data_IF_835694070963
#
_entry.id   IF_835694070963
#
_cell.length_a   1.000
_cell.length_b   1.000
_cell.length_c   1.000
_cell.angle_alpha   90.00
_cell.angle_beta   90.00
_cell.angle_gamma   90.00
#
_symmetry.space_group_name_H-M   'P 1'
#
loop_
_entity.id
_entity.type
_entity.pdbx_description
1 polymer ?
#
# COMPACT_ATOMS: atom_id res chain seq x y z
N UNK A 1 -29.49 -20.71 4.22
CA UNK A 1 -29.83 -19.55 3.27
C UNK A 1 -28.82 -18.57 3.97
N UNK A 2 -27.07 -19.54 3.84
CA UNK A 2 -26.24 -18.73 4.57
C UNK A 2 -25.72 -17.33 4.03
N UNK A 3 -26.18 -16.50 4.71
CA UNK A 3 -25.54 -15.05 4.27
C UNK A 3 -24.44 -14.77 4.42
N UNK A 4 -23.57 -15.45 3.17
CA UNK A 4 -21.93 -15.10 3.22
C UNK A 4 -22.24 -13.47 3.11
N UNK A 5 -21.88 -13.16 4.09
CA UNK A 5 -21.60 -12.10 5.11
C UNK A 5 -20.45 -10.84 3.99
N UNK A 6 -21.36 -9.95 2.98
CA UNK A 6 -20.73 -9.05 2.40
C UNK A 6 -19.23 -8.34 3.72
N UNK A 7 -19.77 -7.97 4.99
CA UNK A 7 -18.62 -8.08 5.62
C UNK A 7 -17.45 -8.31 6.05
N UNK A 8 -17.18 -9.52 5.38
CA UNK A 8 -15.60 -9.59 5.54
C UNK A 8 -14.46 -9.72 4.61
N UNK A 9 -15.19 -9.35 3.10
CA UNK A 9 -15.52 -8.65 2.19
C UNK A 9 -14.42 -7.27 2.65
N UNK A 10 -15.62 -6.10 3.23
CA UNK A 10 -15.68 -4.77 3.41
C UNK A 10 -14.67 -4.51 4.65
N UNK A 11 -14.23 -5.67 5.69
CA UNK A 11 -13.07 -6.01 6.76
C UNK A 11 -11.77 -6.15 6.23
N UNK A 12 -11.86 -6.91 5.24
CA UNK A 12 -10.15 -7.20 4.90
C UNK A 12 -9.89 -6.59 3.74
N UNK A 13 -10.79 -5.63 2.69
CA UNK A 13 -9.79 -4.39 2.19
C UNK A 13 -10.13 -3.13 2.90
N UNK A 14 -10.47 -3.13 4.08
CA UNK A 14 -10.22 -1.88 5.33
C UNK A 14 -8.87 -2.31 5.63
N UNK A 15 -8.25 -3.20 6.05
CA UNK A 15 -6.90 -3.63 6.24
C UNK A 15 -5.63 -3.53 5.00
N UNK A 16 -6.31 -3.67 4.48
CA UNK A 16 -5.27 -3.13 3.17
C UNK A 16 -4.84 -1.97 2.49
N UNK A 17 -6.24 -1.14 2.69
CA UNK A 17 -6.24 0.41 2.44
C UNK A 17 -5.25 0.84 3.56
N UNK A 18 -5.55 1.08 4.97
CA UNK A 18 -4.67 0.99 6.06
C UNK A 18 -3.18 0.85 5.86
N UNK A 19 -3.12 -0.30 5.62
CA UNK A 19 -1.91 -0.36 5.31
C UNK A 19 -1.26 0.25 3.69
N UNK A 20 -1.83 -0.07 2.83
CA UNK A 20 -1.35 1.18 2.34
C UNK A 20 -1.48 2.88 1.93
N UNK A 21 -2.43 3.28 3.44
CA UNK A 21 -1.90 4.54 3.69
C UNK A 21 -0.70 4.93 5.06
N UNK A 22 -0.62 3.75 5.46
CA UNK A 22 0.74 3.83 6.64
C UNK A 22 1.32 3.82 5.40
N UNK A 23 1.27 2.91 4.34
CA UNK A 23 2.98 3.54 3.46
C UNK A 23 3.33 4.41 2.76
N UNK A 24 2.13 5.22 2.38
CA UNK A 24 1.94 6.77 1.39
C UNK A 24 2.17 7.32 2.81
N UNK A 25 2.09 7.14 4.29
CA UNK A 25 2.37 8.49 4.91
C UNK A 25 3.67 8.39 5.38
N UNK A 26 4.53 7.00 5.73
CA UNK A 26 5.93 7.00 5.86
C UNK A 26 6.58 7.38 4.42
N UNK A 27 6.27 7.31 3.13
CA UNK A 27 6.55 7.57 1.95
C UNK A 27 6.46 9.20 2.33
N UNK A 28 5.37 10.02 2.52
CA UNK A 28 5.32 11.43 2.28
C UNK A 28 6.15 12.14 3.75
N UNK A 29 6.54 11.71 4.79
CA UNK A 29 7.38 12.16 5.83
C UNK A 29 8.86 11.56 5.71
N UNK A 30 9.09 10.84 4.61
CA UNK A 30 9.89 10.75 3.75
C UNK A 30 10.95 11.49 3.08
N UNK A 31 9.65 11.97 2.10
CA UNK A 31 10.13 12.79 0.75
C UNK A 31 10.23 14.24 1.59
N UNK A 32 9.09 15.04 2.83
CA UNK A 32 9.47 16.23 3.10
C UNK A 32 10.61 15.90 4.32
N UNK A 33 10.69 15.15 4.86
CA UNK A 33 12.32 15.11 6.05
C UNK A 33 13.35 14.96 4.56
N UNK A 34 13.35 14.18 3.94
CA UNK A 34 14.51 14.56 3.28
C UNK A 34 15.04 15.99 2.47
N UNK A 35 13.64 16.46 1.97
CA UNK A 35 13.37 17.81 1.95
C UNK A 35 13.78 18.60 2.31
N UNK A 36 13.58 18.58 3.37
CA UNK A 36 14.33 19.91 4.53
C UNK A 36 15.47 19.66 5.16
N UNK A 37 16.14 18.43 4.92
CA UNK A 37 17.59 18.08 4.99
C UNK A 37 18.52 18.26 4.12
N UNK A 38 17.79 17.91 3.15
CA UNK A 38 18.93 18.30 2.07
C UNK A 38 19.01 19.98 1.60
N UNK A 39 17.77 20.66 2.37
CA UNK A 39 17.14 22.01 1.50
C UNK A 39 17.89 22.56 0.44
N UNK A 40 18.23 23.92 -0.19
CA UNK A 40 18.38 24.00 -1.17
C UNK A 40 19.60 23.47 -2.39
N UNK A 41 20.53 22.66 -1.60
CA UNK A 41 20.99 21.66 -2.70
C UNK A 41 20.84 20.64 -3.04
N UNK A 42 19.73 20.26 -3.19
CA UNK A 42 18.63 19.16 -3.54
C UNK A 42 17.24 19.59 -4.33
N UNK A 43 17.07 19.10 -5.24
CA UNK A 43 15.71 18.73 -5.46
C UNK A 43 14.52 17.97 -4.92
N UNK A 44 13.19 18.40 -4.53
CA UNK A 44 12.69 17.90 -4.21
C UNK A 44 12.11 16.16 -5.11
N UNK A 45 12.88 15.69 -6.16
CA UNK A 45 13.04 14.77 -6.82
C UNK A 45 13.73 13.92 -6.11
N UNK A 46 15.21 14.66 -6.00
CA UNK A 46 15.87 13.75 -5.14
C UNK A 46 15.66 13.38 -3.93
N UNK A 47 14.82 13.98 -3.05
CA UNK A 47 14.08 13.56 -1.86
C UNK A 47 13.44 12.70 -1.95
N UNK A 48 11.84 12.27 -3.47
CA UNK A 48 11.94 11.94 -3.45
C UNK A 48 12.44 10.02 -4.02
N UNK A 49 13.59 10.17 -4.81
CA UNK A 49 14.52 9.27 -5.14
C UNK A 49 14.91 8.40 -4.00
N UNK A 50 15.88 9.40 -3.39
CA UNK A 50 16.32 8.84 -2.26
C UNK A 50 14.89 7.56 -0.74
N UNK A 51 14.13 8.79 -1.01
CA UNK A 51 12.51 7.82 -0.16
C UNK A 51 12.36 6.73 -0.68
N UNK A 52 12.20 6.68 -2.57
CA UNK A 52 12.00 5.76 -2.86
C UNK A 52 13.11 4.27 -2.65
N UNK A 53 14.26 4.61 -2.80
CA UNK A 53 15.49 3.63 -2.79
C UNK A 53 15.38 2.45 -1.70
N UNK A 54 14.93 3.63 -0.57
CA UNK A 54 15.12 3.75 0.99
C UNK A 54 14.18 2.91 1.45
N UNK A 55 13.17 2.84 1.14
CA UNK A 55 11.76 1.89 1.13
C UNK A 55 11.68 0.71 0.57
N UNK A 56 12.14 0.94 -0.95
CA UNK A 56 12.24 -0.50 -1.46
C UNK A 56 13.47 -1.02 -1.03
N UNK A 57 14.28 -1.08 -0.38
CA UNK A 57 15.20 -1.80 0.48
C UNK A 57 16.13 -2.09 -0.53
N UNK A 58 16.36 -1.27 -2.04
CA UNK A 58 17.29 -0.81 -3.02
C UNK A 58 18.70 -0.50 -2.74
N UNK A 59 19.01 0.52 -1.90
CA UNK A 59 19.85 1.30 -0.76
C UNK A 59 21.43 1.44 -2.18
N UNK A 60 20.92 1.98 -2.92
CA UNK A 60 21.96 2.34 -3.90
C UNK A 60 22.97 3.57 -3.51
N UNK A 61 22.70 4.11 -2.24
CA UNK A 61 23.74 5.06 -1.70
C UNK A 61 23.01 6.12 -1.54
N UNK A 62 23.53 7.11 -0.46
CA UNK A 62 22.76 8.32 -0.12
C UNK A 62 23.08 9.23 -1.79
N UNK A 63 21.71 9.63 -2.11
CA UNK A 63 21.81 10.65 -2.72
C UNK A 63 21.67 11.53 -1.99
N UNK A 64 21.39 12.12 -1.29
CA UNK A 64 21.30 13.62 -0.19
C UNK A 64 22.57 12.91 0.74
N UNK A 65 23.73 14.08 1.05
CA UNK A 65 24.76 13.24 1.65
C UNK A 65 24.36 14.07 2.77
N UNK A 66 24.40 12.85 3.55
CA UNK A 66 24.13 12.86 5.16
C UNK A 66 25.53 12.80 5.99
N UNK A 67 26.83 12.48 5.75
CA UNK A 67 27.98 12.46 6.01
C UNK A 67 28.08 13.31 7.08
N UNK A 68 28.06 14.78 6.72
CA UNK A 68 28.05 16.01 8.00
C UNK A 68 26.48 15.87 9.37
N UNK A 69 25.83 15.31 8.98
CA UNK A 69 24.30 15.21 9.65
C UNK A 69 24.14 14.14 10.52
N UNK A 70 23.98 14.14 11.67
CA UNK A 70 24.53 12.95 12.30
C UNK A 70 22.33 13.35 12.75
N UNK A 71 21.88 14.20 12.77
CA UNK A 71 20.41 14.10 12.84
C UNK A 71 19.28 13.61 11.44
N UNK A 72 20.35 13.81 10.41
CA UNK A 72 19.97 13.03 9.38
C UNK A 72 19.90 11.76 9.18
N UNK A 73 21.23 10.94 9.55
CA UNK A 73 21.32 9.80 9.76
C UNK A 73 20.64 9.25 10.45
N UNK A 74 20.16 9.71 12.04
CA UNK A 74 18.92 9.22 12.90
C UNK A 74 17.77 8.85 12.21
N UNK A 75 17.21 10.16 11.18
CA UNK A 75 16.03 10.26 10.75
C UNK A 75 16.05 9.10 9.64
N UNK A 76 16.71 9.01 8.82
CA UNK A 76 17.05 7.49 7.87
C UNK A 76 16.87 6.49 8.83
N UNK A 77 17.70 6.39 10.14
CA UNK A 77 17.41 4.84 10.16
C UNK A 77 16.01 5.12 11.36
N UNK A 78 15.37 5.92 11.46
CA UNK A 78 13.82 5.70 11.77
C UNK A 78 12.59 6.08 11.06
N UNK A 79 13.08 6.14 9.45
CA UNK A 79 12.14 5.99 8.51
C UNK A 79 12.42 4.59 7.87
N UNK A 80 13.83 3.56 8.08
CA UNK A 80 13.69 2.45 7.54
C UNK A 80 13.03 1.57 9.07
N UNK A 81 13.19 2.04 10.25
CA UNK A 81 12.93 1.31 11.18
C UNK A 81 10.81 1.27 10.88
N UNK A 82 10.40 2.42 10.87
CA UNK A 82 8.78 2.67 10.46
C UNK A 82 8.48 1.88 9.08
N UNK A 83 9.20 2.06 7.89
CA UNK A 83 9.15 2.02 6.49
C UNK A 83 9.04 0.19 6.34
N UNK A 84 10.20 -0.56 7.07
CA UNK A 84 10.28 -1.77 6.59
C UNK A 84 9.34 -2.27 7.45
N UNK A 85 9.30 -2.20 8.70
CA UNK A 85 8.09 -2.48 9.34
C UNK A 85 6.34 -2.10 8.57
N UNK A 86 5.94 -1.38 8.01
CA UNK A 86 4.98 -1.07 7.20
C UNK A 86 4.90 -2.14 6.10
N UNK A 87 6.18 -2.14 5.60
CA UNK A 87 6.30 -3.09 4.28
C UNK A 87 5.57 -4.41 4.66
N UNK A 88 6.41 -4.96 6.02
CA UNK A 88 6.05 -5.98 6.19
C UNK A 88 4.38 -6.28 6.76
N UNK A 89 3.93 -5.42 7.68
CA UNK A 89 2.83 -5.30 7.43
C UNK A 89 1.74 -5.07 6.46
N UNK A 90 1.88 -4.59 5.32
CA UNK A 90 1.40 -4.44 3.91
C UNK A 90 1.36 -5.92 3.62
N UNK A 91 2.37 -6.88 3.43
CA UNK A 91 2.70 -8.00 2.51
C UNK A 91 1.78 -9.03 3.65
N UNK A 92 2.14 -8.70 4.54
CA UNK A 92 1.10 -9.62 5.44
C UNK A 92 -0.52 -10.03 5.28
N UNK A 93 -0.88 -8.61 5.44
CA UNK A 93 -2.25 -8.11 4.91
C UNK A 93 -2.66 -8.85 3.56
N UNK A 94 -1.56 -8.19 2.32
CA UNK A 94 -1.69 -8.95 1.11
C UNK A 94 -1.99 -10.31 0.87
N UNK A 95 -1.14 -10.68 1.57
CA UNK A 95 -0.99 -12.42 1.50
C UNK A 95 -2.64 -13.00 1.97
N UNK A 96 -2.50 -12.52 3.23
CA UNK A 96 -4.33 -12.44 4.02
C UNK A 96 -5.05 -13.10 3.07
N UNK A 97 -5.11 -11.50 2.25
CA UNK A 97 -6.22 -11.31 0.92
C UNK A 97 -6.12 -12.30 -0.06
N UNK A 98 -4.67 -12.48 -0.25
CA UNK A 98 -4.91 -13.62 -1.43
C UNK A 98 -5.39 -14.92 -1.48
N UNK A 99 -5.17 -15.60 0.40
CA UNK A 99 -5.46 -16.48 0.44
C UNK A 99 -6.59 -16.76 1.17
N UNK A 100 -7.02 -15.91 1.38
CA UNK A 100 -8.61 -15.86 2.46
C UNK A 100 -9.64 -15.06 1.19
N UNK A 101 -9.24 -13.96 0.76
CA UNK A 101 -9.83 -12.71 -0.18
C UNK A 101 -10.17 -14.02 -1.63
N UNK A 102 -11.56 -14.71 -1.26
CA UNK A 102 -11.91 -15.47 -2.61
C UNK A 102 -12.03 -14.25 -4.03
N UNK A 103 -11.25 -13.99 -4.52
CA UNK A 103 -11.00 -12.99 -5.03
C UNK A 103 -11.97 -13.59 -6.69
N UNK A 104 -11.76 -14.75 -7.09
CA UNK A 104 -11.99 -15.81 -7.80
C UNK A 104 -13.77 -15.29 -7.64
N UNK A 105 -14.18 -15.45 -6.81
CA UNK A 105 -15.65 -15.66 -6.19
C UNK A 105 -16.49 -14.12 -6.67
N UNK A 106 -15.84 -12.74 -6.49
CA UNK A 106 -15.84 -11.41 -6.83
C UNK A 106 -15.88 -11.19 -8.53
N UNK A 107 -15.02 -11.81 -8.62
CA UNK A 107 -14.59 -11.61 -10.54
C UNK A 107 -15.72 -12.41 -10.91
N UNK A 108 -15.66 -13.39 -10.22
CA UNK A 108 -17.07 -14.61 -10.84
C UNK A 108 -18.34 -13.85 -10.82
N UNK A 109 -18.78 -13.47 -9.89
CA UNK A 109 -20.11 -12.65 -9.27
C UNK A 109 -20.10 -11.82 -10.29
N UNK A 110 -18.93 -11.01 -10.79
CA UNK A 110 -19.03 -9.40 -11.71
C UNK A 110 -19.11 -9.91 -13.06
N UNK A 111 -19.08 -10.95 -13.53
CA UNK A 111 -19.11 -11.81 -14.34
C UNK A 111 -20.57 -12.55 -14.80
N UNK A 112 -20.98 -13.01 -13.72
CA UNK A 112 -22.35 -13.81 -13.86
C UNK A 112 -23.22 -12.78 -13.56
N UNK A 113 -23.03 -11.52 -13.16
CA UNK A 113 -24.07 -10.34 -12.86
C UNK A 113 -24.13 -9.59 -14.62
N UNK A 114 -23.01 -9.63 -15.24
CA UNK A 114 -23.24 -9.07 -16.67
C UNK A 114 -23.94 -9.74 -17.43
N UNK A 115 -23.71 -11.08 -17.06
CA UNK A 115 -24.23 -12.41 -18.06
C UNK A 115 -25.70 -12.44 -17.63
N UNK A 116 -26.23 -11.80 -16.52
CA UNK A 116 -27.41 -11.84 -16.06
C UNK A 116 -27.87 -10.28 -17.00
N UNK A 117 -27.28 -9.39 -16.79
CA UNK A 117 -27.71 -8.10 -17.56
C UNK A 117 -27.78 -8.10 -18.89
N UNK A 118 -27.24 -8.89 -19.63
CA UNK A 118 -27.30 -9.23 -20.75
C UNK A 118 -28.42 -10.15 -21.82
N UNK A 119 -29.26 -10.42 -20.41
CA UNK A 119 -30.49 -11.58 -20.79
C UNK A 119 -31.47 -10.58 -20.64
N UNK A 120 -32.03 -10.20 -22.13
CA UNK A 120 -33.42 -9.39 -21.64
C UNK A 120 -34.38 -10.59 -22.26
N UNK A 121 -35.72 -10.40 -21.21
CA UNK A 121 -37.09 -11.20 -21.31
C UNK A 121 -36.39 -12.46 -20.94
N UNK A 122 -35.62 -12.59 -19.30
CA UNK A 122 -36.06 -13.79 -18.23
C UNK A 122 -37.17 -13.86 -17.45
N UNK A 123 -37.18 -14.76 -16.85
CA UNK A 123 -37.99 -14.87 -15.28
C UNK A 123 -36.84 -15.44 -14.05
N UNK A 124 -36.94 -14.68 -13.26
CA UNK A 124 -36.42 -14.78 -12.17
C UNK A 124 -37.19 -15.79 -10.93
N UNK A 125 -37.30 -16.84 -10.65
CA UNK A 125 -37.69 -18.30 -9.67
C UNK A 125 -36.71 -17.96 -8.58
N UNK A 126 -37.55 -17.06 -7.54
CA UNK A 126 -37.30 -16.84 -6.62
C UNK A 126 -37.68 -18.09 -5.58
N UNK A 127 -36.76 -19.79 -5.11
CA UNK A 127 -36.88 -20.42 -4.39
C UNK A 127 -36.58 -20.30 -3.21
#
# INVERSE_FOLDING_TARGET
MPTYDASHLDEQSSGLARAAGLIALVFCVGVVGYSVIGGDRYSLVDAVYMTMITLTTVGYGEVIDLSGNPGGRLFTAGLLFFGVGSFVYFFSNLTAFMVEGNLDRILWRRRMRRSINALDNHYIVCG
#
